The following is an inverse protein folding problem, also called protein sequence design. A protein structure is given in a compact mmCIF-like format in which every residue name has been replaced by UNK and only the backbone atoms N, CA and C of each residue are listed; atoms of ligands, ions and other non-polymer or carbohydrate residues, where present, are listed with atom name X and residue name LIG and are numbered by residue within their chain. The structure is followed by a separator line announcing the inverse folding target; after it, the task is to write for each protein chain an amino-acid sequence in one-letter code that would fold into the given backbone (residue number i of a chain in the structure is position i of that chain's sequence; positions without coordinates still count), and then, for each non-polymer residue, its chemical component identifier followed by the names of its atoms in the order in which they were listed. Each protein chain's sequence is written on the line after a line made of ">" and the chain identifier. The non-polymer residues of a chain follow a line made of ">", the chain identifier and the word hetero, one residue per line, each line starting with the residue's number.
data_IF_102973387861
#
_entry.id   IF_102973387861
#
_cell.length_a   1.000
_cell.length_b   1.000
_cell.length_c   1.000
_cell.angle_alpha   90.00
_cell.angle_beta   90.00
_cell.angle_gamma   90.00
#
_symmetry.space_group_name_H-M   'P 1'
#
loop_
_entity.id
_entity.type
_entity.pdbx_description
1 polymer ?
#
# COMPACT_ATOMS: atom_id res chain seq x y z
N UNK A 1 39.61 -6.72 -19.46
CA UNK A 1 39.06 -7.83 -20.09
C UNK A 1 38.02 -8.26 -18.82
N UNK A 2 37.22 -7.54 -18.60
CA UNK A 2 35.84 -7.75 -17.71
C UNK A 2 34.32 -8.93 -18.10
N UNK A 3 34.49 -9.89 -18.02
CA UNK A 3 33.54 -10.91 -17.81
C UNK A 3 32.13 -10.46 -17.02
N UNK A 4 31.09 -9.67 -18.28
CA UNK A 4 29.75 -9.39 -18.00
C UNK A 4 29.45 -10.35 -17.79
N UNK A 5 28.82 -10.86 -16.51
CA UNK A 5 28.00 -12.01 -16.00
C UNK A 5 26.48 -11.59 -16.28
N UNK A 6 25.98 -11.98 -17.18
CA UNK A 6 24.57 -11.31 -17.40
C UNK A 6 23.96 -12.45 -16.46
N UNK A 7 23.40 -11.63 -15.60
CA UNK A 7 21.86 -12.53 -14.95
C UNK A 7 20.90 -12.11 -15.85
N UNK A 8 20.84 -13.46 -16.04
CA UNK A 8 19.47 -13.81 -17.40
C UNK A 8 18.24 -13.89 -16.15
N UNK A 9 17.55 -13.01 -16.47
CA UNK A 9 16.22 -12.51 -15.71
C UNK A 9 15.01 -13.34 -16.91
N UNK A 10 14.49 -14.25 -16.18
CA UNK A 10 14.00 -15.10 -16.96
C UNK A 10 12.67 -14.30 -17.46
N UNK A 11 12.39 -14.29 -18.82
CA UNK A 11 11.56 -13.85 -19.88
C UNK A 11 9.80 -13.93 -18.59
N UNK A 12 9.41 -12.84 -18.77
CA UNK A 12 8.27 -12.31 -17.87
C UNK A 12 6.83 -13.00 -18.19
N UNK A 13 6.85 -14.17 -19.48
CA UNK A 13 5.83 -15.01 -19.59
C UNK A 13 5.07 -16.26 -18.63
N UNK A 14 5.14 -15.79 -17.22
CA UNK A 14 4.47 -16.51 -16.06
C UNK A 14 4.19 -15.97 -14.72
N UNK A 15 4.23 -14.49 -14.58
CA UNK A 15 3.50 -14.44 -13.21
C UNK A 15 2.40 -13.85 -13.77
N UNK A 16 1.61 -14.80 -13.63
CA UNK A 16 0.37 -14.14 -13.68
C UNK A 16 -0.54 -14.05 -12.30
N UNK A 17 0.32 -12.85 -12.12
CA UNK A 17 -1.15 -12.17 -11.08
C UNK A 17 -1.93 -11.91 -11.47
N UNK A 18 -3.15 -12.39 -11.09
CA UNK A 18 -4.64 -12.44 -11.96
C UNK A 18 -5.08 -11.32 -11.42
N UNK A 19 -5.10 -10.53 -12.19
CA UNK A 19 -5.41 -9.16 -12.09
C UNK A 19 -6.98 -8.90 -11.72
N UNK A 20 -7.38 -8.65 -10.27
CA UNK A 20 -8.33 -8.42 -10.01
C UNK A 20 -8.65 -7.05 -10.79
N UNK A 21 -9.92 -7.61 -11.69
CA UNK A 21 -10.40 -6.21 -11.89
C UNK A 21 -11.15 -5.82 -11.05
N UNK A 22 -10.24 -4.96 -10.47
CA UNK A 22 -10.73 -3.52 -9.61
C UNK A 22 -11.96 -2.80 -9.78
N UNK A 23 -12.91 -2.16 -9.74
CA UNK A 23 -13.57 -1.06 -10.64
C UNK A 23 -12.59 0.17 -10.42
N UNK A 24 -11.90 0.67 -11.77
CA UNK A 24 -11.02 1.48 -11.68
C UNK A 24 -11.61 2.90 -11.84
N UNK A 25 -11.20 3.98 -11.35
CA UNK A 25 -11.65 5.35 -11.68
C UNK A 25 -10.05 5.98 -11.66
N UNK A 26 -9.52 6.70 -13.24
CA UNK A 26 -8.60 6.93 -13.26
C UNK A 26 -8.83 8.56 -13.51
N UNK A 27 -7.74 9.23 -12.90
CA UNK A 27 -7.65 11.01 -12.82
C UNK A 27 -6.84 11.05 -14.18
N UNK A 28 -6.70 12.76 -14.48
CA UNK A 28 -6.06 13.31 -15.55
C UNK A 28 -4.33 13.73 -15.37
N UNK A 29 -4.09 12.66 -14.04
CA UNK A 29 -2.75 12.40 -13.30
C UNK A 29 -2.30 10.83 -13.99
N UNK A 30 -3.24 10.46 -14.57
CA UNK A 30 -2.97 8.64 -14.50
C UNK A 30 -2.92 8.08 -13.40
N UNK A 31 -3.36 8.48 -12.11
CA UNK A 31 -4.05 7.77 -11.04
C UNK A 31 -5.17 7.04 -10.88
N UNK A 32 -5.31 6.12 -10.88
CA UNK A 32 -6.34 5.21 -11.27
C UNK A 32 -6.52 4.90 -8.95
N UNK A 33 -7.54 4.62 -8.74
CA UNK A 33 -8.02 4.49 -7.10
C UNK A 33 -9.24 3.02 -7.32
N UNK A 34 -8.96 2.04 -5.98
CA UNK A 34 -9.80 1.02 -5.79
C UNK A 34 -10.10 0.70 -4.01
N UNK A 35 -10.63 0.57 -4.14
CA UNK A 35 -11.61 0.57 -2.66
C UNK A 35 -11.52 -1.19 -2.23
N UNK A 36 -10.82 -1.45 -1.13
CA UNK A 36 -10.25 -3.15 -1.03
C UNK A 36 -12.01 -3.66 0.60
N UNK A 37 -11.80 -1.90 1.34
CA UNK A 37 -12.63 -2.19 2.15
C UNK A 37 -13.26 -0.60 2.21
N UNK A 38 -14.14 0.07 2.86
CA UNK A 38 -15.27 1.01 3.07
C UNK A 38 -13.78 2.05 3.51
N UNK A 39 -13.40 1.94 4.88
CA UNK A 39 -12.39 2.81 5.30
C UNK A 39 -11.06 3.20 4.48
N UNK A 40 -10.74 2.86 3.75
CA UNK A 40 -9.27 2.88 3.05
C UNK A 40 -9.28 2.89 1.42
N UNK A 41 -8.69 4.06 0.76
CA UNK A 41 -9.04 3.90 -0.82
C UNK A 41 -7.21 3.81 -1.17
N UNK A 42 -7.55 3.48 -2.36
CA UNK A 42 -5.82 3.00 -2.57
C UNK A 42 -5.64 3.56 -3.46
N UNK A 43 -4.46 4.33 -4.45
CA UNK A 43 -4.20 4.83 -5.58
C UNK A 43 -3.12 4.37 -5.83
N UNK A 44 -3.43 4.05 -7.61
CA UNK A 44 -2.31 3.05 -8.27
C UNK A 44 -2.05 3.91 -9.73
N UNK A 45 -1.13 3.72 -9.67
CA UNK A 45 -0.43 4.15 -11.16
C UNK A 45 -1.53 3.25 -12.33
N UNK A 46 -2.43 4.03 -13.50
CA UNK A 46 -3.03 3.31 -14.19
C UNK A 46 -2.20 2.64 -15.58
N UNK A 47 -1.06 3.00 -15.49
CA UNK A 47 -0.36 2.58 -16.92
C UNK A 47 0.57 0.93 -16.38
N UNK A 48 1.09 1.21 -15.18
CA UNK A 48 2.16 0.42 -14.38
C UNK A 48 1.59 -0.66 -13.32
N UNK A 49 0.63 -0.09 -12.94
CA UNK A 49 0.01 -1.12 -11.43
C UNK A 49 0.57 -0.60 -10.26
N UNK A 50 1.88 -0.01 -10.77
CA UNK A 50 2.12 0.38 -9.13
C UNK A 50 1.77 0.96 -8.04
N UNK A 51 1.41 0.56 -6.86
CA UNK A 51 0.87 1.67 -5.82
C UNK A 51 1.33 2.67 -5.36
N UNK A 52 0.62 3.74 -5.34
CA UNK A 52 1.25 5.26 -4.83
C UNK A 52 1.12 5.39 -3.61
N UNK A 53 0.16 5.54 -3.21
CA UNK A 53 -0.94 6.62 -2.14
C UNK A 53 -2.16 5.47 -1.23
N UNK A 54 -2.21 5.60 -0.48
CA UNK A 54 -3.75 5.68 0.18
C UNK A 54 -4.48 6.78 1.46
N UNK A 55 -5.28 6.51 1.34
CA UNK A 55 -6.38 7.69 1.70
C UNK A 55 -7.13 6.65 2.88
N UNK A 56 -7.04 6.92 4.15
CA UNK A 56 -7.61 6.72 5.13
C UNK A 56 -8.62 7.76 5.51
N UNK A 57 -10.12 7.26 5.77
CA UNK A 57 -11.33 7.89 6.06
C UNK A 57 -11.09 7.99 7.55
N UNK A 58 -10.22 7.32 8.17
CA UNK A 58 -10.02 8.06 10.21
C UNK A 58 -9.29 8.84 10.01
N UNK A 59 -8.35 9.32 9.15
CA UNK A 59 -7.23 10.37 9.13
C UNK A 59 -7.76 10.82 7.73
N UNK A 60 -8.20 11.92 7.25
CA UNK A 60 -8.60 12.96 6.07
C UNK A 60 -7.62 13.48 5.87
N UNK A 61 -7.09 14.11 6.81
CA UNK A 61 -5.96 15.11 6.53
C UNK A 61 -4.68 14.70 6.73
N UNK A 62 -4.49 12.96 6.05
CA UNK A 62 -2.65 12.10 6.18
C UNK A 62 -3.21 11.59 5.14
N UNK A 63 -2.14 11.47 4.17
CA UNK A 63 -1.85 11.00 3.26
C UNK A 63 -0.34 9.59 3.24
N UNK A 64 -0.95 8.07 3.53
CA UNK A 64 0.04 7.44 3.50
C UNK A 64 1.00 7.29 1.74
N UNK A 65 1.90 7.56 1.40
CA UNK A 65 2.71 7.29 0.09
C UNK A 65 3.87 6.15 0.32
N UNK A 66 4.13 5.29 -0.84
CA UNK A 66 5.17 4.42 -0.84
C UNK A 66 6.22 4.91 -0.77
N UNK A 67 7.20 4.72 -0.06
CA UNK A 67 8.47 5.42 0.30
C UNK A 67 9.44 4.69 -0.92
N UNK A 68 9.00 3.94 -1.46
CA UNK A 68 9.80 3.06 -2.59
C UNK A 68 9.30 4.34 -4.26
N UNK A 69 8.48 4.43 -3.81
CA UNK A 69 8.12 5.95 -5.00
C UNK A 69 8.91 6.81 -5.12
N UNK A 70 10.06 7.40 -4.12
CA UNK A 70 10.60 8.64 -3.68
C UNK A 70 11.78 8.39 -4.35
N UNK A 71 11.53 9.50 -5.60
CA UNK A 71 13.14 9.68 -5.61
C UNK A 71 14.08 10.95 -5.07
N UNK A 72 14.92 9.82 -4.23
CA UNK A 72 15.91 10.71 -3.21
C UNK A 72 16.78 11.55 -3.39
N UNK A 73 17.02 11.31 -5.18
CA UNK A 73 17.73 13.23 -5.39
C UNK A 73 17.08 13.99 -6.12
N UNK A 74 15.45 14.24 -5.49
CA UNK A 74 14.66 15.24 -5.53
C UNK A 74 14.35 16.08 -4.36
N UNK A 75 14.53 14.76 -2.88
CA UNK A 75 14.51 15.24 -1.75
C UNK A 75 15.51 16.15 -1.31
N UNK A 76 14.68 17.84 -0.93
CA UNK A 76 15.47 18.34 -0.42
C UNK A 76 15.67 18.61 0.89
N UNK A 77 16.41 17.91 1.45
CA UNK A 77 17.21 17.73 3.10
C UNK A 77 17.02 16.56 3.12
N UNK A 78 16.90 15.77 4.47
CA UNK A 78 17.30 14.47 5.03
C UNK A 78 15.64 13.85 4.41
N UNK A 79 15.57 11.86 3.82
CA UNK A 79 14.45 11.29 3.99
C UNK A 79 14.52 10.72 5.23
N UNK A 80 13.56 10.83 5.71
CA UNK A 80 12.27 10.15 6.99
C UNK A 80 13.43 8.47 6.72
N UNK A 81 13.54 8.00 7.82
CA UNK A 81 14.06 6.69 8.63
C UNK A 81 12.98 6.31 8.85
N UNK A 82 13.03 4.80 8.55
CA UNK A 82 11.66 4.02 9.77
C UNK A 82 11.60 4.10 11.19
N UNK A 83 10.56 4.70 11.59
CA UNK A 83 10.19 4.90 13.43
C UNK A 83 10.00 3.47 14.05
N UNK A 84 9.60 2.66 13.00
CA UNK A 84 8.60 1.51 13.60
C UNK A 84 8.18 0.45 12.45
N UNK A 85 8.19 -0.47 13.22
CA UNK A 85 7.32 -1.85 12.31
C UNK A 85 6.05 -2.07 12.51
N UNK A 86 5.37 -1.88 11.75
CA UNK A 86 3.41 -1.69 11.86
C UNK A 86 3.30 -3.15 11.26
N UNK A 87 2.19 -4.08 11.74
CA UNK A 87 1.73 -5.02 10.76
C UNK A 87 2.53 -6.11 10.77
N UNK A 88 3.21 -6.63 12.37
CA UNK A 88 4.63 -7.53 12.26
C UNK A 88 4.06 -9.08 11.88
N UNK A 89 2.82 -9.11 12.55
CA UNK A 89 2.20 -10.61 11.59
C UNK A 89 1.85 -11.08 10.84
N UNK A 90 1.67 -10.11 9.49
CA UNK A 90 1.88 -9.96 8.16
C UNK A 90 3.27 -10.21 7.54
N UNK A 91 4.48 -9.89 8.49
CA UNK A 91 5.38 -10.38 7.45
C UNK A 91 6.00 -11.08 6.88
N UNK A 92 6.69 -10.97 5.65
CA UNK A 92 6.81 -12.41 5.06
C UNK A 92 7.90 -12.95 5.20
N UNK A 93 7.22 -14.28 5.24
CA UNK A 93 8.24 -15.37 6.27
C UNK A 93 9.81 -15.65 5.68
N UNK A 94 9.60 -15.19 4.63
CA UNK A 94 11.29 -15.31 3.42
C UNK A 94 12.22 -13.48 3.88
N UNK A 95 11.83 -12.65 4.50
CA UNK A 95 12.50 -11.18 4.53
C UNK A 95 13.07 -11.14 5.92
N UNK A 96 14.31 -11.21 6.61
CA UNK A 96 14.84 -11.45 8.10
C UNK A 96 14.75 -9.62 7.92
N UNK A 97 13.98 -8.87 9.01
CA UNK A 97 14.11 -7.89 9.49
C UNK A 97 15.57 -7.75 10.48
N UNK A 98 16.26 -6.17 9.61
CA UNK A 98 17.43 -6.08 10.94
C UNK A 98 17.00 -5.59 12.38
N UNK A 99 18.01 -5.98 12.52
CA UNK A 99 17.80 -5.66 14.21
C UNK A 99 18.32 -4.24 14.87
N UNK A 100 17.24 -3.44 14.11
CA UNK A 100 17.79 -1.73 14.19
C UNK A 100 16.78 -1.12 15.25
N UNK A 101 16.39 -2.23 16.36
CA UNK A 101 15.89 -1.74 17.37
C UNK A 101 14.77 -0.63 17.72
N UNK A 102 14.16 -0.72 16.73
CA UNK A 102 12.57 -0.18 16.52
C UNK A 102 11.27 -0.93 16.95
N UNK A 103 10.83 -0.57 17.45
CA UNK A 103 9.29 -0.87 17.49
C UNK A 103 8.67 -1.97 16.97
N UNK A 104 8.65 -3.23 17.35
CA UNK A 104 7.55 -4.55 16.50
C UNK A 104 6.38 -4.42 16.79
N UNK A 105 5.18 -3.94 16.03
CA UNK A 105 3.86 -4.30 16.02
C UNK A 105 3.31 -5.21 15.44
N UNK A 106 2.45 -6.16 16.16
CA UNK A 106 1.77 -7.23 14.78
C UNK A 106 0.74 -6.14 14.25
N UNK A 107 0.00 -5.37 15.12
CA UNK A 107 -0.83 -4.46 13.89
C UNK A 107 -0.24 -2.75 13.77
N UNK A 108 -1.44 -1.79 14.00
CA UNK A 108 -1.16 -0.27 14.24
C UNK A 108 -0.15 0.00 15.94
N UNK A 109 0.54 1.12 15.94
CA UNK A 109 1.76 1.19 16.88
C UNK A 109 0.47 1.69 17.90
N UNK A 110 -0.40 2.69 17.37
CA UNK A 110 -1.22 3.13 18.57
C UNK A 110 -2.45 2.42 18.02
N UNK A 111 -3.09 1.69 19.42
CA UNK A 111 -4.17 1.31 19.51
C UNK A 111 -5.66 1.79 19.13
N UNK A 112 -5.13 3.11 18.93
CA UNK A 112 -6.44 4.22 18.82
C UNK A 112 -6.73 3.89 17.25
N UNK A 113 -5.48 3.63 16.56
CA UNK A 113 -5.75 3.60 14.96
C UNK A 113 -7.04 2.81 14.35
N UNK A 114 -6.78 0.97 15.07
CA UNK A 114 -7.68 0.07 14.84
C UNK A 114 -8.71 0.23 15.52
N UNK A 115 -9.21 1.28 16.43
CA UNK A 115 -10.41 1.43 17.41
C UNK A 115 -11.14 2.42 16.57
N UNK A 116 -10.16 3.95 16.21
CA UNK A 116 -10.84 4.01 15.25
C UNK A 116 -11.45 4.05 14.03
N UNK A 117 -10.90 2.96 13.05
CA UNK A 117 -11.28 1.96 12.38
C UNK A 117 -12.37 1.70 12.41
N UNK A 118 -12.04 0.25 13.88
CA UNK A 118 -13.85 -0.36 14.23
C UNK A 118 -14.88 0.98 14.42
N UNK A 119 -14.69 1.64 15.10
CA UNK A 119 -15.53 3.04 15.32
C UNK A 119 -16.44 3.41 13.72
N UNK A 120 -15.57 4.04 13.34
CA UNK A 120 -16.07 4.19 12.01
C UNK A 120 -16.59 3.15 10.94
N UNK A 121 -16.36 2.13 11.09
CA UNK A 121 -16.81 1.17 10.49
C UNK A 121 -18.37 0.69 11.20
N UNK A 122 -18.33 0.56 12.53
CA UNK A 122 -19.63 0.51 12.69
C UNK A 122 -20.90 1.66 12.79
N UNK A 123 -20.57 3.04 12.69
CA UNK A 123 -21.13 4.08 11.87
C UNK A 123 -21.18 3.84 10.57
N UNK A 124 -20.88 3.19 9.76
CA UNK A 124 -20.55 3.10 8.19
C UNK A 124 -20.36 2.10 7.13
N UNK A 125 -20.64 0.95 7.73
CA UNK A 125 -20.19 -0.60 7.29
C UNK A 125 -21.26 -1.32 6.60
N UNK A 126 -22.63 -0.84 6.53
CA UNK A 126 -23.62 -1.09 5.86
C UNK A 126 -23.87 -0.41 4.41
N UNK A 127 -23.48 0.15 3.71
CA UNK A 127 -23.75 0.15 2.70
C UNK A 127 -22.70 -0.20 1.07
N UNK A 128 -22.88 -1.67 1.09
CA UNK A 128 -22.45 -2.19 -0.08
C UNK A 128 -22.94 -3.07 -0.19
N UNK A 129 -24.16 -3.08 -1.07
CA UNK A 129 -24.05 -4.84 -1.70
C UNK A 129 -26.06 -5.32 -1.87
N UNK A 130 -26.80 -4.29 -2.27
CA UNK A 130 -27.85 -4.66 -3.03
C UNK A 130 -28.40 -3.81 -4.16
N UNK A 131 -28.00 -3.61 -5.32
CA UNK A 131 -28.95 -3.18 -6.39
C UNK A 131 -28.79 -4.75 -6.98
N UNK A 132 -29.37 -5.66 -7.38
CA UNK A 132 -29.64 -6.42 -8.23
C UNK A 132 -30.48 -5.75 -9.67
N UNK A 133 -30.08 -5.81 -10.47
CA UNK A 133 -31.10 -5.05 -11.26
C UNK A 133 -31.74 -5.96 -11.48
N UNK A 134 -33.34 -5.17 -11.78
CA UNK A 134 -34.37 -6.08 -12.31
C UNK A 134 -34.20 -6.09 -13.77
#
# INVERSE_FOLDING_TARGET
>A
MADSHDIKVPSPENVVLRGLSIGNTSDESGLSTYEANPWARRGFCGNCGSPVRLHSATRPKDISTVTGSIDERSVKGELMKPTEHIFFEGKAGWFDLPEDGLGRFERFSEGESDEKIKAWMEEHGEKGGKEKGS
#
